data_IF_861777909090
#
_entry.id   IF_861777909090
#
_cell.length_a   1.000
_cell.length_b   1.000
_cell.length_c   1.000
_cell.angle_alpha   90.00
_cell.angle_beta   90.00
_cell.angle_gamma   90.00
#
_symmetry.space_group_name_H-M   'P 1'
#
loop_
_entity.id
_entity.type
_entity.pdbx_description
1 polymer ?
#
# COMPACT_ATOMS: atom_id res chain seq x y z
N UNK A 1 2.95 -5.28 -17.77
CA UNK A 1 3.48 -5.41 -16.59
C UNK A 1 5.32 -5.41 -16.46
N UNK A 2 5.97 -4.94 -16.12
CA UNK A 2 7.36 -5.62 -15.66
C UNK A 2 7.69 -6.64 -14.69
N UNK A 3 8.36 -7.76 -15.66
CA UNK A 3 8.34 -9.05 -15.03
C UNK A 3 9.41 -8.96 -14.28
N UNK A 4 9.41 -9.22 -13.05
CA UNK A 4 10.85 -9.29 -12.31
C UNK A 4 11.49 -11.04 -11.89
N UNK A 5 13.17 -10.94 -12.10
CA UNK A 5 13.35 -11.56 -11.52
C UNK A 5 12.84 -12.31 -10.16
N UNK A 6 13.54 -13.26 -9.71
CA UNK A 6 13.24 -14.22 -8.37
C UNK A 6 13.94 -13.44 -7.63
N UNK A 7 15.41 -13.09 -7.61
CA UNK A 7 16.23 -12.06 -7.32
C UNK A 7 15.79 -10.54 -6.70
N UNK A 8 15.18 -9.97 -7.40
CA UNK A 8 14.33 -8.33 -7.96
C UNK A 8 13.38 -8.61 -6.89
N UNK A 9 12.44 -9.76 -7.59
CA UNK A 9 11.31 -9.50 -6.73
C UNK A 9 11.72 -9.85 -4.79
N UNK A 10 12.22 -10.64 -4.67
CA UNK A 10 12.95 -11.32 -2.98
C UNK A 10 13.57 -9.53 -2.39
N UNK A 11 14.62 -8.92 -3.16
CA UNK A 11 14.67 -7.53 -2.74
C UNK A 11 13.67 -6.84 -2.94
N UNK A 12 12.52 -6.49 -3.28
CA UNK A 12 11.89 -5.60 -3.42
C UNK A 12 10.76 -6.08 -1.69
N UNK A 13 11.16 -7.18 -1.73
CA UNK A 13 9.91 -7.96 -0.87
C UNK A 13 10.05 -7.43 0.66
N UNK A 14 11.96 -7.65 0.73
CA UNK A 14 12.36 -7.06 1.77
C UNK A 14 12.84 -6.24 1.95
N UNK A 15 12.90 -4.98 1.22
CA UNK A 15 12.38 -3.59 1.28
C UNK A 15 11.42 -3.38 2.18
N UNK A 16 10.51 -3.61 1.58
CA UNK A 16 9.02 -3.49 2.30
C UNK A 16 8.81 -4.08 3.77
N UNK A 17 9.29 -5.01 3.48
CA UNK A 17 9.13 -6.15 5.04
C UNK A 17 9.95 -5.47 6.22
N UNK A 18 11.06 -4.37 5.73
CA UNK A 18 11.81 -3.98 6.67
C UNK A 18 11.93 -2.12 7.01
N UNK A 19 10.77 -1.58 6.55
CA UNK A 19 10.88 -0.25 6.14
C UNK A 19 9.80 -0.30 7.41
N UNK A 20 10.67 -0.01 8.69
CA UNK A 20 9.73 -0.07 9.80
C UNK A 20 9.00 1.81 9.71
N UNK A 21 9.85 2.87 9.50
CA UNK A 21 9.43 3.73 9.27
C UNK A 21 8.64 4.56 7.40
N UNK A 22 8.83 3.53 7.07
CA UNK A 22 8.38 3.60 4.96
C UNK A 22 9.63 3.55 4.42
N UNK A 23 10.72 3.70 5.27
CA UNK A 23 12.34 3.49 4.19
C UNK A 23 13.10 2.59 5.22
N UNK A 24 14.07 1.61 4.30
CA UNK A 24 15.26 1.24 5.23
C UNK A 24 16.32 1.43 4.27
N UNK A 25 17.53 0.99 4.68
CA UNK A 25 18.82 1.08 4.35
C UNK A 25 19.31 0.13 3.58
N UNK A 26 19.83 0.24 2.51
CA UNK A 26 20.84 -0.78 1.63
C UNK A 26 21.45 -1.80 2.39
N UNK A 27 21.89 -1.37 3.50
CA UNK A 27 22.93 -2.32 4.50
C UNK A 27 21.92 -3.28 4.78
N UNK A 28 20.76 -3.33 5.64
CA UNK A 28 20.12 -3.95 6.42
C UNK A 28 19.27 -4.61 5.30
N UNK A 29 19.21 -4.40 4.32
CA UNK A 29 18.55 -5.49 3.06
C UNK A 29 19.72 -6.28 2.75
N UNK A 30 20.30 -5.95 2.49
CA UNK A 30 21.77 -6.55 2.12
C UNK A 30 22.00 -7.81 2.77
N UNK A 31 22.00 -7.66 4.29
CA UNK A 31 22.40 -8.72 5.52
C UNK A 31 21.20 -9.82 5.70
N UNK A 32 19.67 -9.71 5.19
CA UNK A 32 18.94 -10.34 5.42
C UNK A 32 18.88 -10.83 3.99
N UNK A 33 19.62 -10.87 3.12
CA UNK A 33 19.81 -11.90 1.72
C UNK A 33 20.63 -12.87 1.86
N UNK A 34 20.24 -14.07 1.09
CA UNK A 34 21.51 -15.15 0.83
C UNK A 34 22.87 -14.71 0.48
N UNK A 35 23.83 -14.95 1.12
CA UNK A 35 25.41 -14.95 0.73
C UNK A 35 25.55 -14.62 -0.89
N UNK A 36 24.75 -15.59 -1.73
CA UNK A 36 24.82 -15.78 -3.19
C UNK A 36 23.94 -14.06 -3.93
N UNK A 37 23.18 -13.79 -3.39
CA UNK A 37 22.04 -12.55 -3.65
C UNK A 37 22.63 -11.16 -3.27
N UNK A 38 24.03 -11.17 -1.92
CA UNK A 38 24.10 -10.34 -1.41
C UNK A 38 25.07 -9.53 -2.45
N UNK A 39 25.67 -10.73 -3.55
CA UNK A 39 26.85 -10.03 -4.72
C UNK A 39 26.29 -9.63 -5.50
N UNK A 40 24.97 -9.47 -5.78
CA UNK A 40 24.02 -8.83 -6.75
C UNK A 40 23.52 -7.83 -6.38
N UNK A 41 22.73 -7.92 -5.22
CA UNK A 41 21.88 -6.90 -4.04
C UNK A 41 22.19 -5.56 -4.41
N UNK A 42 23.61 -4.97 -4.69
CA UNK A 42 23.78 -3.09 -5.31
C UNK A 42 23.38 -3.08 -6.83
N UNK A 43 23.41 -4.13 -7.50
CA UNK A 43 23.58 -3.96 -9.06
C UNK A 43 21.00 -4.33 -9.25
N UNK A 44 21.35 -5.19 -8.64
CA UNK A 44 19.10 -5.33 -8.23
C UNK A 44 18.92 -3.95 -7.70
N UNK A 45 19.37 -3.71 -6.87
CA UNK A 45 18.61 -2.17 -5.73
C UNK A 45 18.79 -0.86 -7.33
N UNK A 46 19.79 -0.89 -7.95
CA UNK A 46 20.32 0.12 -8.81
C UNK A 46 19.04 -0.01 -10.17
N UNK A 47 18.73 -0.99 -10.53
CA UNK A 47 18.13 -1.67 -11.50
C UNK A 47 16.05 -1.00 -11.00
N UNK A 48 16.09 -1.82 -9.90
CA UNK A 48 15.07 -1.64 -9.18
C UNK A 48 14.73 0.00 -9.03
N UNK A 49 15.62 0.96 -9.07
CA UNK A 49 15.58 2.33 -8.97
C UNK A 49 15.40 2.71 -10.20
N UNK A 50 16.00 2.24 -11.32
CA UNK A 50 16.34 3.27 -12.75
C UNK A 50 14.56 2.52 -13.40
N UNK A 51 13.85 1.47 -12.35
CA UNK A 51 12.93 1.19 -13.16
C UNK A 51 11.56 1.81 -12.58
N UNK A 52 11.74 2.88 -11.21
CA UNK A 52 10.99 3.71 -10.57
C UNK A 52 10.13 2.70 -9.72
N UNK A 53 10.79 1.29 -9.33
CA UNK A 53 10.10 0.22 -8.42
C UNK A 53 10.41 0.91 -6.83
N UNK A 54 11.48 1.34 -6.70
CA UNK A 54 12.42 1.89 -5.56
C UNK A 54 12.49 3.49 -5.73
N UNK A 55 12.88 3.92 -5.00
CA UNK A 55 12.99 5.38 -4.73
C UNK A 55 13.89 5.76 -3.40
N UNK A 56 14.81 6.47 -3.82
CA UNK A 56 15.99 6.83 -2.82
C UNK A 56 15.83 8.18 -1.85
N UNK A 57 14.55 8.13 -1.28
CA UNK A 57 14.71 9.64 -0.52
C UNK A 57 15.33 10.46 0.36
N UNK A 58 16.80 9.89 0.99
CA UNK A 58 18.20 10.31 1.41
C UNK A 58 18.77 9.33 0.85
N UNK A 59 20.22 9.62 0.76
CA UNK A 59 21.88 8.64 0.37
C UNK A 59 21.40 7.66 1.54
N UNK A 60 21.31 6.20 0.85
CA UNK A 60 21.77 4.73 1.65
C UNK A 60 20.21 4.49 1.76
N UNK A 61 18.89 4.90 2.02
CA UNK A 61 17.82 4.79 2.29
C UNK A 61 16.84 4.42 1.10
N UNK A 62 16.31 3.50 1.04
CA UNK A 62 15.06 3.05 0.28
C UNK A 62 13.71 2.98 0.64
N UNK A 63 12.48 3.62 -0.22
CA UNK A 63 11.45 3.24 0.10
C UNK A 63 10.57 2.81 -1.15
N UNK A 64 9.72 1.63 -0.76
CA UNK A 64 8.88 0.61 -2.31
C UNK A 64 8.07 1.55 -2.91
N UNK A 65 7.88 2.19 -4.00
CA UNK A 65 6.87 3.13 -4.59
C UNK A 65 5.67 2.57 -5.13
N UNK A 66 4.57 2.67 -5.15
CA UNK A 66 3.29 2.49 -5.38
C UNK A 66 3.30 1.88 -6.64
N UNK A 67 4.34 1.73 -7.55
CA UNK A 67 4.07 0.88 -8.80
C UNK A 67 5.04 -0.14 -8.21
N UNK A 68 6.13 -0.04 -7.26
CA UNK A 68 7.07 -1.21 -7.35
C UNK A 68 5.90 -1.93 -6.45
N UNK A 69 4.67 -1.73 -5.17
CA UNK A 69 3.97 -2.41 -4.76
C UNK A 69 3.07 -3.33 -5.50
N UNK A 70 2.01 -2.73 -6.61
CA UNK A 70 1.56 -3.59 -7.76
C UNK A 70 2.72 -4.17 -8.62
N UNK A 71 3.80 -3.66 -9.05
CA UNK A 71 4.55 -4.61 -9.57
C UNK A 71 5.22 -6.00 -8.47
N UNK A 72 5.21 -5.79 -7.28
CA UNK A 72 5.44 -6.87 -6.26
C UNK A 72 4.62 -8.12 -6.01
N UNK A 73 3.27 -7.30 -5.95
CA UNK A 73 2.27 -8.41 -6.06
C UNK A 73 1.46 -8.75 -7.03
N UNK A 74 1.49 -8.58 -8.34
CA UNK A 74 1.84 -9.12 -9.23
C UNK A 74 2.50 -10.01 -9.80
N UNK A 75 3.84 -9.74 -9.57
CA UNK A 75 4.90 -11.03 -9.67
C UNK A 75 4.51 -12.05 -8.38
N UNK A 76 4.24 -11.75 -7.49
CA UNK A 76 3.92 -13.03 -6.27
C UNK A 76 2.89 -13.73 -6.86
N UNK A 77 1.67 -13.38 -7.66
CA UNK A 77 0.79 -14.33 -7.97
C UNK A 77 1.17 -15.09 -9.05
N UNK A 78 2.41 -14.78 -9.75
CA UNK A 78 2.25 -15.47 -11.33
C UNK A 78 4.13 -16.63 -10.98
N UNK A 79 4.68 -16.63 -9.84
CA UNK A 79 6.55 -16.71 -9.53
C UNK A 79 6.17 -18.23 -8.70
N UNK A 80 6.54 -18.65 -9.45
CA UNK A 80 6.67 -20.52 -8.89
C UNK A 80 8.01 -20.16 -7.41
N UNK A 81 8.35 -19.59 -6.80
CA UNK A 81 9.56 -19.09 -5.99
C UNK A 81 8.54 -20.10 -4.46
N UNK A 82 9.70 -20.85 -4.30
CA UNK A 82 9.50 -21.35 -3.39
C UNK A 82 10.44 -21.12 -2.51
N UNK A 83 9.87 -20.38 -0.74
CA UNK A 83 10.77 -19.86 0.29
C UNK A 83 11.42 -21.08 0.73
N UNK A 84 12.89 -21.99 0.84
CA UNK A 84 13.03 -22.89 1.48
C UNK A 84 13.38 -22.69 2.90
N UNK A 85 13.69 -21.24 3.48
CA UNK A 85 14.68 -21.03 4.44
C UNK A 85 13.59 -20.82 5.58
N UNK A 86 13.10 -20.77 6.92
CA UNK A 86 12.71 -19.80 7.95
C UNK A 86 13.21 -18.58 7.89
N UNK A 87 12.30 -18.13 7.05
CA UNK A 87 12.38 -16.29 7.28
C UNK A 87 11.89 -15.92 8.25
N UNK A 88 12.49 -14.67 8.72
CA UNK A 88 12.41 -14.06 9.77
C UNK A 88 10.77 -12.88 8.85
N UNK A 89 9.81 -13.30 10.56
CA UNK A 89 8.84 -13.07 11.01
C UNK A 89 8.59 -11.86 10.14
N UNK A 90 9.13 -10.63 9.69
CA UNK A 90 8.63 -9.36 9.04
C UNK A 90 8.35 -9.78 7.95
N UNK A 91 8.77 -11.02 7.17
CA UNK A 91 9.23 -11.08 5.68
C UNK A 91 8.05 -12.17 5.66
N UNK A 92 7.09 -13.01 6.19
CA UNK A 92 6.37 -13.82 6.64
C UNK A 92 4.63 -12.82 6.69
N UNK A 93 5.32 -11.92 7.28
CA UNK A 93 3.56 -10.79 7.84
C UNK A 93 3.52 -9.94 6.68
N UNK A 94 4.55 -9.27 5.87
CA UNK A 94 4.57 -8.79 4.63
C UNK A 94 4.08 -9.53 3.52
N UNK A 95 4.26 -10.68 3.51
CA UNK A 95 3.91 -11.52 2.37
C UNK A 95 2.65 -11.91 2.52
N UNK A 96 2.02 -12.30 3.76
CA UNK A 96 0.70 -12.66 3.94
C UNK A 96 -0.23 -10.88 3.74
N UNK A 97 0.39 -10.10 4.11
CA UNK A 97 -0.09 -9.08 4.11
C UNK A 97 -0.31 -8.43 2.30
N UNK A 98 0.40 -8.74 1.51
CA UNK A 98 0.51 -8.59 0.33
C UNK A 98 -0.42 -9.52 -0.48
N UNK A 99 -0.70 -10.85 0.38
CA UNK A 99 -1.59 -11.95 -0.40
C UNK A 99 -3.00 -11.13 0.25
N UNK A 100 -3.19 -10.94 1.16
CA UNK A 100 -4.47 -10.19 1.52
C UNK A 100 -4.95 -8.85 1.09
N UNK A 101 -4.08 -8.32 0.12
CA UNK A 101 -4.01 -6.97 -0.65
C UNK A 101 -5.15 -7.77 -1.85
N UNK A 102 -4.16 -8.50 -2.00
CA UNK A 102 -4.59 -9.08 -3.63
C UNK A 102 -5.71 -9.70 -3.79
N UNK A 103 -6.24 -10.10 -2.83
CA UNK A 103 -7.35 -11.45 -1.95
C UNK A 103 -8.59 -9.86 -2.41
N UNK A 104 -8.42 -9.24 -1.78
CA UNK A 104 -8.91 -7.34 -1.42
C UNK A 104 -8.96 -6.93 -2.88
N UNK A 105 -8.44 -6.97 -3.97
CA UNK A 105 -8.26 -6.30 -5.20
C UNK A 105 -9.16 -7.46 -6.14
N UNK A 106 -9.14 -8.48 -5.93
CA UNK A 106 -9.72 -10.05 -7.23
C UNK A 106 -11.22 -9.75 -6.75
N UNK A 107 -11.51 -9.52 -5.21
CA UNK A 107 -12.85 -9.35 -4.93
C UNK A 107 -13.58 -8.06 -5.27
N UNK A 108 -12.54 -7.29 -5.79
CA UNK A 108 -12.92 -5.75 -6.18
C UNK A 108 -12.86 -5.67 -7.79
N UNK A 109 -13.52 -6.35 -8.79
CA UNK A 109 -13.93 -6.08 -9.67
C UNK A 109 -15.09 -4.73 -9.27
N UNK A 110 -14.05 -3.56 -10.16
CA UNK A 110 -15.06 -2.35 -9.67
C UNK A 110 -14.81 -1.76 -8.03
N UNK A 111 -13.87 -1.43 -8.01
CA UNK A 111 -13.50 0.20 -7.51
C UNK A 111 -12.33 0.46 -7.48
N UNK A 112 -12.04 0.83 -8.24
CA UNK A 112 -10.93 2.38 -8.45
C UNK A 112 -11.31 2.74 -7.13
N UNK A 113 -10.46 2.73 -6.71
CA UNK A 113 -10.03 3.78 -6.03
C UNK A 113 -9.26 4.87 -5.89
N UNK A 114 -10.39 5.76 -6.39
CA UNK A 114 -9.99 7.23 -6.81
C UNK A 114 -10.00 8.08 -5.62
N UNK A 115 -9.02 8.68 -5.38
CA UNK A 115 -8.33 9.50 -4.44
C UNK A 115 -10.21 10.66 -4.49
N UNK A 116 -10.99 10.66 -3.97
CA UNK A 116 -12.07 11.43 -3.92
C UNK A 116 -11.28 13.15 -3.27
N UNK A 117 -11.56 14.23 -4.63
CA UNK A 117 -11.45 15.22 -4.46
C UNK A 117 -12.44 15.61 -3.62
N UNK A 118 -11.59 16.73 -2.61
CA UNK A 118 -12.22 17.15 -1.42
C UNK A 118 -13.52 18.02 -1.48
N UNK A 119 -13.63 18.56 -3.39
CA UNK A 119 -14.84 19.08 -3.26
C UNK A 119 -16.05 17.94 -3.23
N UNK A 120 -15.11 17.14 -3.58
CA UNK A 120 -16.65 15.80 -4.50
C UNK A 120 -16.83 15.47 -3.18
N UNK A 121 -16.38 15.31 -1.71
CA UNK A 121 -16.36 15.28 -0.38
C UNK A 121 -17.52 16.25 0.23
N UNK A 122 -16.98 17.30 0.02
CA UNK A 122 -18.04 18.74 0.58
C UNK A 122 -19.50 17.97 0.01
N UNK A 123 -19.63 18.44 -1.40
CA UNK A 123 -20.93 17.87 -2.26
C UNK A 123 -21.68 16.80 -1.65
N UNK A 124 -21.04 15.46 -1.62
CA UNK A 124 -21.62 14.49 -0.75
C UNK A 124 -22.16 14.41 0.31
N UNK A 125 -21.11 14.66 1.29
CA UNK A 125 -21.60 15.47 2.58
C UNK A 125 -22.19 16.54 2.84
N UNK A 126 -23.22 17.63 2.12
CA UNK A 126 -23.86 18.34 2.09
C UNK A 126 -25.26 17.74 1.44
N UNK A 127 -25.02 17.01 1.00
CA UNK A 127 -26.58 15.70 0.03
C UNK A 127 -26.70 15.17 1.45
N UNK A 128 -25.85 14.38 2.42
CA UNK A 128 -26.58 14.00 3.44
C UNK A 128 -26.89 14.54 4.43
N UNK A 129 -26.09 15.76 4.89
CA UNK A 129 -26.30 16.75 5.36
C UNK A 129 -27.82 17.05 5.38
N UNK A 130 -28.03 17.69 3.95
CA UNK A 130 -29.58 18.35 3.84
C UNK A 130 -30.79 17.19 4.55
N UNK A 131 -30.36 16.01 3.98
CA UNK A 131 -31.28 14.51 3.70
C UNK A 131 -31.62 14.09 5.56
N UNK A 132 -30.79 14.11 5.95
CA UNK A 132 -30.79 13.87 7.89
C UNK A 132 -31.63 14.80 8.04
N UNK A 133 -31.31 16.35 8.16
CA UNK A 133 -32.06 18.08 8.13
C UNK A 133 -33.38 17.60 8.24
N UNK A 134 -33.73 17.06 6.69
CA UNK A 134 -35.16 16.75 6.28
C UNK A 134 -35.99 15.76 6.99
N UNK A 135 -34.96 14.36 7.17
CA UNK A 135 -36.15 13.50 8.21
C UNK A 135 -36.06 13.91 9.87
N UNK A 136 -35.00 14.74 9.72
CA UNK A 136 -34.80 15.08 11.81
C UNK A 136 -36.25 16.32 11.97
N UNK A 137 -36.44 16.84 10.65
CA UNK A 137 -37.40 18.00 10.57
C UNK A 137 -38.99 17.65 10.62
N UNK A 138 -38.91 16.55 9.93
CA UNK A 138 -40.60 15.67 10.00
C UNK A 138 -40.40 14.64 11.54
N UNK A 139 -39.38 15.03 12.37
CA UNK A 139 -39.07 14.36 13.29
C UNK A 139 -39.39 14.77 15.08
N UNK A 140 -39.10 16.26 14.61
CA UNK A 140 -39.27 17.00 15.49
C UNK A 140 -38.09 17.08 16.42
N UNK A 141 -36.91 17.00 16.29
CA UNK A 141 -35.87 16.68 17.25
C UNK A 141 -34.63 17.16 16.37
N UNK A 142 -34.34 18.56 16.95
CA UNK A 142 -33.36 19.11 16.36
C UNK A 142 -31.78 19.01 16.65
N UNK A 143 -30.86 17.73 16.45
CA UNK A 143 -29.74 17.27 16.68
C UNK A 143 -28.76 16.56 15.52
N UNK A 144 -28.41 17.18 14.79
CA UNK A 144 -27.60 17.04 13.65
C UNK A 144 -25.93 16.61 14.17
N UNK A 145 -26.23 15.41 14.13
CA UNK A 145 -24.49 14.81 14.52
C UNK A 145 -23.44 15.01 13.46
N UNK A 146 -23.47 16.14 12.93
CA UNK A 146 -22.29 16.82 11.87
C UNK A 146 -20.88 15.50 11.61
N UNK A 147 -20.92 15.41 13.04
CA UNK A 147 -19.79 14.23 13.38
C UNK A 147 -19.40 12.89 12.92
N UNK A 148 -20.85 12.80 13.80
CA UNK A 148 -20.95 11.11 13.16
C UNK A 148 -21.36 10.91 11.36
N UNK A 149 -21.82 12.01 11.03
CA UNK A 149 -22.20 11.64 9.74
C UNK A 149 -20.41 12.11 8.61
N UNK A 150 -19.55 12.78 9.31
CA UNK A 150 -18.39 12.59 8.77
C UNK A 150 -17.84 11.33 9.00
N UNK A 151 -17.98 10.91 9.98
CA UNK A 151 -17.11 9.91 10.66
C UNK A 151 -17.82 8.55 10.01
N UNK A 152 -18.92 8.49 9.32
CA UNK A 152 -19.67 7.29 8.36
C UNK A 152 -18.95 7.62 6.66
N UNK A 153 -18.90 8.80 6.65
CA UNK A 153 -18.29 9.03 5.32
C UNK A 153 -16.68 8.74 5.27
N UNK A 154 -16.01 8.76 6.04
CA UNK A 154 -14.51 8.47 6.10
C UNK A 154 -14.41 7.01 6.24
N UNK A 155 -15.49 6.48 7.01
CA UNK A 155 -15.41 4.78 7.11
C UNK A 155 -15.83 4.21 5.75
N UNK A 156 -16.96 4.77 4.97
CA UNK A 156 -17.17 4.53 3.56
C UNK A 156 -15.98 5.25 2.60
N UNK A 157 -15.54 6.19 2.57
CA UNK A 157 -14.31 7.07 1.94
C UNK A 157 -12.95 7.06 2.42
N UNK A 158 -12.12 6.37 2.10
CA UNK A 158 -10.41 6.85 2.72
C UNK A 158 -10.57 8.28 2.10
N UNK A 159 -10.49 8.98 2.98
CA UNK A 159 -9.88 10.69 3.04
C UNK A 159 -8.52 10.79 2.92
N UNK A 160 -7.94 11.04 2.09
CA UNK A 160 -6.19 11.59 1.75
C UNK A 160 -5.76 12.27 2.85
N UNK A 161 -5.52 12.24 4.22
CA UNK A 161 -5.08 13.54 5.06
C UNK A 161 -4.17 13.64 4.71
N UNK A 162 -4.46 14.80 3.97
CA UNK A 162 -3.09 16.23 3.22
C UNK A 162 -4.03 16.96 4.49
N UNK A 163 -3.36 16.67 5.74
CA UNK A 163 -3.32 18.72 6.48
C UNK A 163 -1.41 18.61 6.91
#
# INVERSE_FOLDING_TARGET
MTKLTTDQLIYLLYVLAYSDDGTVTRGTVKRHLSKEQQKDASNTCDFLCQQNLLESPKKSRLSVTEQGKKALLANLQSTDYKFESSKGQKVLNTLLYCLTLTSSQQNSSTTIFEDMEFEVFVEQFRKIYLEERKQQELRGVVAIRSREICQKLKESNHISQLL
#
